data_IF_515897955387
#
_entry.id   IF_515897955387
#
_cell.length_a   1.000
_cell.length_b   1.000
_cell.length_c   1.000
_cell.angle_alpha   90.00
_cell.angle_beta   90.00
_cell.angle_gamma   90.00
#
_symmetry.space_group_name_H-M   'P 1'
#
loop_
_entity.id
_entity.type
_entity.pdbx_description
1 polymer ?
#
# COMPACT_ATOMS: atom_id res chain seq x y z
N UNK A 1 -18.92 -5.30 45.89
CA UNK A 1 -19.43 -6.45 45.05
C UNK A 1 -19.89 -5.69 43.42
N UNK A 2 -18.50 -5.73 42.40
CA UNK A 2 -19.27 -5.52 40.95
C UNK A 2 -17.79 -6.57 40.58
N UNK A 3 -18.65 -7.39 39.78
CA UNK A 3 -18.05 -8.95 39.05
C UNK A 3 -16.97 -7.88 38.32
N UNK A 4 -15.73 -9.07 37.89
CA UNK A 4 -14.63 -8.98 37.18
C UNK A 4 -15.18 -9.40 35.94
N UNK A 5 -15.04 -8.48 34.72
CA UNK A 5 -15.40 -8.94 33.64
C UNK A 5 -14.01 -9.53 33.08
N UNK A 6 -13.75 -10.64 33.22
CA UNK A 6 -12.84 -11.96 32.40
C UNK A 6 -12.55 -10.86 31.28
N UNK A 7 -11.85 -10.02 30.66
CA UNK A 7 -11.02 -10.25 29.03
C UNK A 7 -10.60 -11.58 28.63
N UNK A 8 -12.44 -11.98 27.99
CA UNK A 8 -12.16 -13.10 27.08
C UNK A 8 -10.95 -12.88 26.28
N UNK A 9 -10.16 -14.12 26.66
CA UNK A 9 -9.22 -14.47 25.92
C UNK A 9 -9.02 -14.13 23.89
N UNK A 10 -8.69 -13.26 24.10
CA UNK A 10 -8.64 -12.75 22.40
C UNK A 10 -7.59 -13.72 22.04
N UNK A 11 -7.64 -15.29 21.26
CA UNK A 11 -7.14 -15.85 21.02
C UNK A 11 -6.55 -15.16 19.67
N UNK A 12 -5.62 -14.75 20.00
CA UNK A 12 -4.26 -14.50 19.18
C UNK A 12 -4.29 -15.70 18.33
N UNK A 13 -4.45 -16.04 17.20
CA UNK A 13 -4.22 -16.72 16.28
C UNK A 13 -2.83 -16.63 16.28
N UNK A 14 -2.12 -17.75 15.73
CA UNK A 14 -0.55 -17.46 15.66
C UNK A 14 -0.40 -17.36 14.11
N UNK A 15 -0.43 -15.70 13.55
CA UNK A 15 0.13 -15.41 12.11
C UNK A 15 0.89 -15.95 11.70
N UNK A 16 0.62 -17.18 11.12
CA UNK A 16 2.36 -18.10 10.45
C UNK A 16 2.46 -16.51 9.27
N UNK A 17 3.49 -16.21 9.56
CA UNK A 17 4.18 -15.20 8.54
C UNK A 17 4.25 -16.15 7.13
N UNK A 18 3.37 -15.55 6.86
CA UNK A 18 3.38 -16.07 5.15
C UNK A 18 4.13 -15.56 4.41
N UNK A 19 4.75 -16.95 4.62
CA UNK A 19 6.09 -17.01 3.18
C UNK A 19 5.32 -16.43 1.89
N UNK A 20 5.72 -15.51 1.42
CA UNK A 20 5.62 -15.32 0.15
C UNK A 20 4.44 -14.55 -0.90
N UNK A 21 3.81 -14.28 -0.27
CA UNK A 21 2.66 -13.48 -1.23
C UNK A 21 2.42 -12.16 -0.88
N UNK A 22 3.21 -11.07 -0.88
CA UNK A 22 2.49 -9.65 -0.75
C UNK A 22 0.98 -9.56 -0.91
N UNK A 23 0.39 -9.26 -0.42
CA UNK A 23 -1.14 -8.62 -0.87
C UNK A 23 -1.05 -7.51 -1.59
N UNK A 24 -2.52 -7.70 -2.21
CA UNK A 24 -3.01 -6.28 -3.13
C UNK A 24 -2.88 -5.08 -2.35
N UNK A 25 -2.78 -4.67 -1.12
CA UNK A 25 -2.80 -3.65 -0.23
C UNK A 25 -1.78 -3.32 -0.01
N UNK A 26 -0.72 -4.30 0.79
CA UNK A 26 0.67 -4.21 0.77
C UNK A 26 1.45 -3.30 -0.68
N UNK A 27 1.22 -4.09 -1.72
CA UNK A 27 1.33 -3.86 -3.11
C UNK A 27 1.06 -2.09 -3.12
N UNK A 28 0.29 -1.63 -2.73
CA UNK A 28 -0.37 -0.57 -3.14
C UNK A 28 0.26 0.61 -2.35
N UNK A 29 0.37 0.17 -1.13
CA UNK A 29 0.76 0.64 0.14
C UNK A 29 2.62 1.17 -0.68
N UNK A 30 3.31 0.11 -0.99
CA UNK A 30 4.66 0.27 -1.17
C UNK A 30 4.68 1.30 -2.45
N UNK A 31 3.76 1.08 -3.55
CA UNK A 31 3.73 1.75 -4.50
C UNK A 31 3.41 3.41 -4.07
N UNK A 32 2.39 3.27 -3.45
CA UNK A 32 2.39 4.80 -2.65
C UNK A 32 3.68 5.59 -2.01
N UNK A 33 3.79 4.38 -1.30
CA UNK A 33 4.77 5.20 -0.58
C UNK A 33 6.24 5.98 -1.56
N UNK A 34 6.59 5.21 -2.28
CA UNK A 34 7.77 5.30 -3.62
C UNK A 34 7.12 6.25 -4.17
N UNK A 35 5.76 6.51 -4.66
CA UNK A 35 5.03 7.89 -5.21
C UNK A 35 5.18 8.74 -4.63
N UNK A 36 4.93 8.88 -3.09
CA UNK A 36 5.07 10.15 -2.46
C UNK A 36 6.25 10.55 -2.18
N UNK A 37 7.27 9.56 -1.98
CA UNK A 37 8.43 10.26 -1.76
C UNK A 37 9.48 10.63 -3.69
N UNK A 38 8.80 11.02 -3.99
CA UNK A 38 8.78 11.32 -5.61
C UNK A 38 9.76 10.63 -6.50
N UNK A 39 9.64 9.12 -6.39
CA UNK A 39 10.48 7.89 -6.60
C UNK A 39 9.43 7.25 -7.95
N UNK A 40 10.09 6.73 -9.38
CA UNK A 40 9.42 5.91 -9.82
C UNK A 40 9.80 4.22 -9.72
N UNK A 41 8.49 3.87 -9.95
CA UNK A 41 8.27 2.42 -8.94
C UNK A 41 7.54 1.20 -9.75
N UNK A 42 7.79 0.60 -9.95
CA UNK A 42 6.89 -1.08 -10.57
C UNK A 42 5.60 -0.69 -10.74
N UNK A 43 5.13 -1.13 -11.54
CA UNK A 43 3.19 -0.80 -12.30
C UNK A 43 2.72 -2.28 -11.58
N UNK A 44 1.96 -2.21 -10.26
CA UNK A 44 1.03 -3.46 -9.69
C UNK A 44 0.71 -4.34 -11.01
N UNK A 45 0.13 -3.93 -11.91
CA UNK A 45 -0.94 -4.54 -13.18
C UNK A 45 0.63 -5.10 -14.23
N UNK A 46 1.42 -4.31 -14.71
CA UNK A 46 2.26 -4.83 -15.88
C UNK A 46 3.59 -4.70 -15.42
N UNK A 47 4.30 -4.15 -14.67
CA UNK A 47 5.64 -4.32 -13.71
C UNK A 47 6.19 -3.63 -14.38
N UNK A 48 5.56 -2.35 -15.39
CA UNK A 48 6.43 -1.69 -16.04
C UNK A 48 6.45 -0.31 -15.15
N UNK A 49 6.83 0.65 -15.82
CA UNK A 49 7.93 1.58 -15.17
C UNK A 49 6.53 3.00 -14.61
N UNK A 50 5.78 2.82 -13.44
CA UNK A 50 5.07 3.74 -12.68
C UNK A 50 5.57 5.32 -11.99
N UNK A 51 5.17 6.02 -12.89
CA UNK A 51 5.91 7.58 -12.40
C UNK A 51 4.75 8.19 -11.76
N UNK A 52 4.93 9.51 -10.82
CA UNK A 52 4.54 10.01 -9.93
C UNK A 52 4.20 11.55 -10.92
N UNK A 53 2.43 11.30 -10.47
CA UNK A 53 1.71 12.59 -10.73
C UNK A 53 1.82 13.95 -9.86
N UNK A 54 1.78 15.12 -10.28
CA UNK A 54 1.84 16.03 -9.32
C UNK A 54 0.54 17.10 -9.40
N UNK A 55 0.07 16.93 -8.13
CA UNK A 55 -1.33 18.18 -7.70
C UNK A 55 -0.82 19.45 -8.23
N UNK A 56 -1.47 20.21 -7.88
CA UNK A 56 -1.82 21.50 -7.94
C UNK A 56 -1.05 22.22 -7.04
N UNK A 57 -0.96 21.37 -6.08
CA UNK A 57 0.53 22.11 -5.20
C UNK A 57 1.79 21.66 -5.35
N UNK A 58 2.81 22.90 -5.06
CA UNK A 58 3.66 22.56 -5.44
C UNK A 58 4.59 21.38 -4.55
N UNK A 59 4.75 20.30 -5.02
CA UNK A 59 5.77 18.80 -4.76
C UNK A 59 4.79 18.06 -3.95
N UNK A 60 3.54 18.34 -4.34
CA UNK A 60 2.07 17.51 -3.77
C UNK A 60 2.43 16.13 -4.65
N UNK A 61 2.06 15.04 -4.44
CA UNK A 61 1.76 13.74 -5.76
C UNK A 61 0.40 13.21 -5.18
N UNK A 62 -0.49 13.54 -6.58
CA UNK A 62 -1.79 13.42 -6.66
C UNK A 62 -1.72 11.63 -7.09
N UNK A 63 -0.30 11.27 -7.17
CA UNK A 63 -1.00 10.09 -7.68
C UNK A 63 -0.06 9.35 -8.55
N UNK A 64 0.10 8.49 -9.32
CA UNK A 64 0.86 7.80 -9.93
C UNK A 64 0.28 7.35 -11.56
N UNK A 65 1.32 7.42 -12.56
CA UNK A 65 0.80 6.76 -14.03
C UNK A 65 1.63 5.59 -14.73
N UNK A 66 1.60 5.12 -14.98
CA UNK A 66 2.51 3.83 -15.71
C UNK A 66 2.90 4.36 -17.43
N UNK A 67 3.72 4.35 -17.68
CA UNK A 67 3.97 4.71 -18.97
C UNK A 67 3.63 3.93 -20.22
N UNK A 68 4.21 2.05 -19.50
CA UNK A 68 3.87 1.40 -20.56
C UNK A 68 1.63 0.86 -20.50
N UNK A 69 1.00 0.51 -19.35
CA UNK A 69 -0.06 0.26 -19.55
C UNK A 69 -0.99 1.09 -19.28
N UNK A 70 -0.59 2.59 -19.41
CA UNK A 70 -1.46 3.67 -18.96
C UNK A 70 -2.18 3.84 -17.57
N UNK A 71 -2.27 2.34 -16.42
CA UNK A 71 -2.65 2.61 -15.38
C UNK A 71 -2.56 3.96 -14.71
N UNK A 72 -3.76 3.87 -13.73
CA UNK A 72 -3.31 5.09 -12.83
C UNK A 72 -3.69 4.52 -11.71
N UNK A 73 -3.03 5.34 -10.69
CA UNK A 73 -3.06 5.19 -8.97
C UNK A 73 -3.70 6.17 -8.46
N UNK A 74 -4.23 6.71 -7.81
CA UNK A 74 -5.05 8.05 -7.11
C UNK A 74 -5.29 8.16 -5.88
#
# INVERSE_FOLDING_TARGET
>A
MYSTLSFDTLTTLPETPAVGVQSLDELLVDAWEGLVAHRTVSCPVCAGALRPRYGAEIGVVAGGRCADCDTTVS
#
